data_IF_184331389839
#
_entry.id   IF_184331389839
#
_cell.length_a   1.000
_cell.length_b   1.000
_cell.length_c   1.000
_cell.angle_alpha   90.00
_cell.angle_beta   90.00
_cell.angle_gamma   90.00
#
_symmetry.space_group_name_H-M   'P 1'
#
loop_
_entity.id
_entity.type
_entity.pdbx_description
1 polymer ?
#
# COMPACT_ATOMS: atom_id res chain seq x y z
N UNK A 1 3.15 8.63 12.37
CA UNK A 1 3.10 7.06 11.56
C UNK A 1 3.74 6.91 10.22
N UNK A 2 4.19 5.48 10.54
CA UNK A 2 5.21 4.72 9.81
C UNK A 2 4.32 4.07 8.54
N UNK A 3 4.10 4.50 7.46
CA UNK A 3 3.63 2.88 6.66
C UNK A 3 4.18 2.43 5.75
N UNK A 4 3.91 1.65 5.27
CA UNK A 4 4.73 1.03 3.65
C UNK A 4 3.97 0.13 2.66
N UNK A 5 4.01 0.15 1.40
CA UNK A 5 2.88 0.33 0.32
C UNK A 5 2.71 -1.70 0.55
N UNK A 6 3.64 -2.29 0.78
CA UNK A 6 3.89 -3.77 0.63
C UNK A 6 2.95 -4.35 2.05
N UNK A 7 3.00 -3.28 3.13
CA UNK A 7 2.30 -4.01 4.42
C UNK A 7 0.65 -3.63 4.04
N UNK A 8 0.74 -2.50 3.58
CA UNK A 8 -0.92 -1.79 2.69
C UNK A 8 -1.61 -2.96 1.96
N UNK A 9 -0.83 -3.05 0.97
CA UNK A 9 -1.17 -4.01 0.37
C UNK A 9 -1.50 -5.48 0.76
N UNK A 10 -0.64 -6.40 1.82
CA UNK A 10 -0.98 -6.97 2.14
C UNK A 10 -1.91 -7.13 3.32
N UNK A 11 -2.19 -5.92 4.45
CA UNK A 11 -3.53 -5.64 4.89
C UNK A 11 -4.76 -5.68 4.54
N UNK A 12 -4.88 -4.86 3.35
CA UNK A 12 -5.93 -4.80 2.24
C UNK A 12 -6.13 -6.15 1.30
N UNK A 13 -5.60 -6.84 1.24
CA UNK A 13 -5.44 -8.47 0.88
C UNK A 13 -5.83 -9.22 1.87
N UNK A 14 -6.41 -8.95 2.97
CA UNK A 14 -6.85 -9.56 4.14
C UNK A 14 -5.92 -10.43 4.96
N UNK A 15 -4.54 -9.99 4.73
CA UNK A 15 -3.24 -10.00 5.93
C UNK A 15 -2.37 -11.22 5.04
N UNK A 16 -2.42 -11.28 3.42
CA UNK A 16 -1.72 -12.18 2.27
C UNK A 16 -1.29 -11.17 1.61
N UNK A 17 -0.10 -11.87 1.27
CA UNK A 17 0.68 -10.98 0.35
C UNK A 17 0.12 -10.94 -1.34
N UNK A 18 0.38 -10.03 -1.96
CA UNK A 18 0.12 -9.67 -3.38
C UNK A 18 1.03 -11.38 -3.71
N UNK A 19 0.33 -12.29 -4.49
CA UNK A 19 0.26 -13.23 -5.46
C UNK A 19 1.71 -13.08 -6.47
N UNK A 20 1.31 -11.81 -7.52
CA UNK A 20 2.34 -11.05 -8.64
C UNK A 20 2.93 -10.41 -7.69
N UNK A 21 4.47 -10.66 -8.30
CA UNK A 21 5.28 -9.44 -7.70
C UNK A 21 5.27 -8.30 -9.04
N UNK A 22 5.76 -6.65 -8.10
CA UNK A 22 5.54 -5.97 -8.98
C UNK A 22 6.30 -5.46 -9.94
N UNK A 23 7.37 -6.17 -9.99
CA UNK A 23 8.58 -5.92 -11.23
C UNK A 23 9.16 -7.45 -11.31
N UNK A 24 9.64 -7.78 -12.48
CA UNK A 24 10.28 -8.87 -12.88
C UNK A 24 11.35 -8.55 -13.31
N UNK A 25 12.62 -8.67 -13.44
CA UNK A 25 14.05 -7.96 -13.70
C UNK A 25 14.47 -6.73 -13.72
N UNK A 26 13.74 -6.25 -12.53
CA UNK A 26 13.31 -4.15 -12.91
C UNK A 26 12.42 -3.93 -13.81
N UNK A 27 12.14 -4.25 -14.49
CA UNK A 27 10.68 -4.26 -15.39
C UNK A 27 9.55 -4.57 -14.92
N UNK A 28 8.87 -3.22 -15.08
CA UNK A 28 7.02 -3.51 -14.31
C UNK A 28 6.59 -4.99 -14.92
N UNK A 29 6.07 -5.41 -14.11
CA UNK A 29 5.08 -6.71 -14.35
C UNK A 29 3.64 -6.11 -14.46
N UNK A 30 2.97 -6.44 -15.74
CA UNK A 30 2.01 -5.70 -15.94
C UNK A 30 0.83 -6.61 -15.32
N UNK A 31 1.00 -8.08 -14.84
CA UNK A 31 0.48 -8.87 -14.01
C UNK A 31 0.29 -8.26 -12.83
N UNK A 32 1.48 -8.09 -12.49
CA UNK A 32 1.45 -7.65 -10.70
C UNK A 32 0.83 -6.07 -10.82
N UNK A 33 0.68 -5.60 -11.63
CA UNK A 33 -0.01 -4.18 -11.51
C UNK A 33 -1.59 -4.35 -11.44
N UNK A 34 -2.07 -5.16 -12.95
CA UNK A 34 -3.32 -5.21 -12.86
C UNK A 34 -3.82 -6.22 -11.40
N UNK A 35 -3.13 -6.53 -10.25
CA UNK A 35 -3.60 -7.31 -9.23
C UNK A 35 -3.99 -6.34 -8.08
N UNK A 36 -2.88 -5.19 -8.15
CA UNK A 36 -2.87 -4.12 -7.52
C UNK A 36 -4.27 -2.95 -7.38
N UNK A 37 -4.43 -2.71 -9.01
CA UNK A 37 -5.32 -2.45 -9.27
C UNK A 37 -7.14 -3.17 -8.71
N UNK A 38 -6.95 -4.40 -9.37
CA UNK A 38 -8.15 -4.97 -8.79
C UNK A 38 -8.10 -5.17 -6.74
N UNK A 39 -7.28 -4.98 -6.36
CA UNK A 39 -7.45 -5.14 -4.80
C UNK A 39 -7.67 -3.15 -4.34
N UNK A 40 -7.01 -2.86 -5.11
CA UNK A 40 -7.53 -0.95 -4.68
C UNK A 40 -9.13 -1.01 -5.28
N UNK A 41 -9.77 -1.54 -6.66
CA UNK A 41 -10.91 -1.18 -6.93
C UNK A 41 -11.95 -2.17 -5.38
N UNK A 42 -11.70 -2.90 -5.13
CA UNK A 42 -12.50 -3.75 -4.36
C UNK A 42 -12.53 -2.39 -2.95
N UNK A 43 -11.79 -1.66 -2.85
CA UNK A 43 -11.28 -0.60 -1.55
C UNK A 43 -12.01 0.17 -2.34
N UNK A 44 -12.42 0.93 -3.17
CA UNK A 44 -13.50 1.87 -3.38
C UNK A 44 -12.76 2.64 -4.70
N UNK A 45 -11.71 2.70 -4.90
CA UNK A 45 -10.98 2.90 -5.95
C UNK A 45 -12.01 2.68 -7.35
N UNK A 46 -11.84 3.78 -9.04
CA UNK A 46 -12.58 3.27 -9.95
C UNK A 46 -11.22 2.93 -10.45
N UNK A 47 -11.44 1.52 -11.49
CA UNK A 47 -10.40 1.47 -12.80
C UNK A 47 -10.07 2.17 -13.80
N UNK A 48 -10.74 3.59 -14.27
CA UNK A 48 -10.90 4.54 -14.73
C UNK A 48 -9.59 5.34 -14.28
N UNK A 49 -9.21 5.78 -13.09
CA UNK A 49 -8.73 6.28 -12.11
C UNK A 49 -7.33 6.09 -12.18
N UNK A 50 -7.49 4.26 -11.80
CA UNK A 50 -5.99 3.88 -11.76
C UNK A 50 -5.39 3.16 -12.93
N UNK A 51 -6.09 3.36 -13.84
CA UNK A 51 -5.66 3.39 -15.26
C UNK A 51 -4.63 4.69 -16.05
N UNK A 52 -5.29 5.41 -15.00
CA UNK A 52 -4.12 7.29 -15.66
C UNK A 52 -2.85 7.15 -15.84
N UNK A 53 -2.50 7.76 -16.73
CA UNK A 53 -0.82 7.99 -16.22
C UNK A 53 -0.10 8.46 -15.23
N UNK A 54 0.64 8.14 -14.67
CA UNK A 54 1.32 9.18 -13.04
C UNK A 54 1.68 10.48 -13.46
N UNK A 55 1.52 11.07 -12.36
CA UNK A 55 2.03 12.12 -12.49
C UNK A 55 3.55 12.55 -12.98
N UNK A 56 4.18 13.25 -14.10
CA UNK A 56 5.20 13.80 -13.98
C UNK A 56 6.41 13.38 -13.51
N UNK A 57 6.98 12.48 -13.43
CA UNK A 57 8.13 12.05 -12.66
C UNK A 57 7.93 10.74 -11.71
N UNK A 58 6.92 10.50 -11.54
CA UNK A 58 6.64 9.19 -11.10
C UNK A 58 6.55 7.86 -11.70
N UNK A 59 7.15 7.01 -11.65
CA UNK A 59 6.69 5.15 -12.58
C UNK A 59 5.32 5.25 -12.00
N UNK A 60 5.00 4.28 -12.96
CA UNK A 60 3.50 3.36 -12.58
C UNK A 60 3.27 2.91 -11.61
N UNK A 61 4.53 2.33 -10.79
CA UNK A 61 3.98 1.51 -9.80
C UNK A 61 3.87 2.39 -8.40
N UNK A 62 4.81 3.61 -8.54
CA UNK A 62 4.80 5.00 -7.40
C UNK A 62 3.14 5.38 -7.19
N UNK A 63 2.26 5.34 -8.82
CA UNK A 63 1.29 5.72 -8.72
C UNK A 63 0.73 4.96 -7.60
N UNK A 64 0.54 3.14 -7.71
CA UNK A 64 -0.08 2.65 -7.20
C UNK A 64 0.27 2.06 -5.90
N UNK A 65 1.70 2.80 -5.40
CA UNK A 65 1.63 2.65 -3.89
C UNK A 65 1.47 4.20 -2.99
N UNK A 66 1.06 5.13 -4.14
CA UNK A 66 0.43 6.26 -3.30
C UNK A 66 -0.80 6.11 -3.34
N UNK A 67 -1.93 5.22 -4.15
CA UNK A 67 -3.30 5.02 -3.96
C UNK A 67 -3.55 3.93 -2.65
N UNK A 68 -2.38 2.84 -2.53
CA UNK A 68 -2.52 2.24 -1.54
C UNK A 68 -2.55 3.02 0.01
N UNK A 69 -1.66 4.04 -0.06
CA UNK A 69 -1.38 4.70 1.26
C UNK A 69 -2.18 5.95 1.50
N UNK A 70 -3.05 6.07 0.46
CA UNK A 70 -4.12 7.37 0.95
C UNK A 70 -5.39 6.84 1.49
N UNK A 71 -5.37 5.25 0.94
CA UNK A 71 -6.43 4.10 2.08
C UNK A 71 -5.95 4.21 3.22
N UNK A 72 -4.80 3.87 3.71
CA UNK A 72 -4.09 3.50 5.13
C UNK A 72 -3.71 5.01 5.52
N UNK A 73 -3.99 6.23 5.13
CA UNK A 73 -3.90 7.51 5.60
C UNK A 73 -5.23 7.95 5.91
N UNK A 74 -6.40 7.17 5.35
CA UNK A 74 -8.29 7.36 5.82
C UNK A 74 -8.35 6.90 6.77
N UNK A 75 -7.72 5.19 6.60
CA UNK A 75 -7.84 4.18 8.13
C UNK A 75 -6.98 4.99 9.13
N UNK A 76 -5.93 5.36 9.21
CA UNK A 76 -5.01 6.30 10.37
C UNK A 76 -5.94 7.17 10.94
N UNK A 77 -6.33 7.94 10.14
CA UNK A 77 -7.55 9.16 10.43
C UNK A 77 -8.74 9.00 11.03
N UNK A 78 -9.11 7.29 10.98
CA UNK A 78 -10.39 6.79 11.15
C UNK A 78 -10.08 6.23 12.57
N UNK A 79 -8.55 5.80 13.15
CA UNK A 79 -8.56 5.49 13.91
C UNK A 79 -8.57 3.44 13.79
N UNK A 80 -8.78 2.87 12.37
CA UNK A 80 -8.90 1.63 12.23
C UNK A 80 -7.90 1.10 11.54
N UNK A 81 -6.54 1.78 11.06
CA UNK A 81 -5.01 1.47 11.33
C UNK A 81 -4.53 0.59 12.09
N UNK A 82 -3.92 -0.78 11.79
CA UNK A 82 -3.34 -1.19 12.99
C UNK A 82 -1.69 -1.37 12.81
N UNK A 83 -0.76 -1.59 13.85
CA UNK A 83 0.25 -1.60 13.91
C UNK A 83 1.00 -3.00 13.93
N UNK A 84 2.07 -3.20 12.87
CA UNK A 84 2.95 -4.10 13.13
C UNK A 84 4.40 -3.45 13.62
N UNK A 85 4.95 -4.26 15.00
CA UNK A 85 4.06 -4.68 15.73
C UNK A 85 3.14 -3.92 16.84
N UNK A 86 1.92 -5.04 17.15
CA UNK A 86 0.95 -5.03 18.25
C UNK A 86 1.02 -5.45 19.42
N UNK A 87 1.42 -4.74 20.44
CA UNK A 87 1.60 -3.23 20.69
C UNK A 87 2.64 -2.93 20.07
N UNK A 88 3.10 -1.33 19.43
CA UNK A 88 3.95 -0.63 18.91
C UNK A 88 4.89 -0.89 20.14
N UNK A 89 6.64 -0.61 19.41
CA UNK A 89 7.57 -1.32 20.49
C UNK A 89 7.93 0.10 20.61
N UNK A 90 9.27 0.56 21.39
CA UNK A 90 9.74 1.89 21.88
C UNK A 90 11.28 2.07 21.63
N UNK A 91 11.61 3.21 20.75
CA UNK A 91 13.05 3.01 21.09
C UNK A 91 13.85 3.57 22.12
N UNK A 92 15.19 3.71 22.31
CA UNK A 92 15.58 4.42 23.47
C UNK A 92 15.46 5.65 23.84
N UNK A 93 14.11 6.87 23.04
CA UNK A 93 14.15 7.80 23.01
C UNK A 93 12.46 7.93 23.43
N UNK A 94 12.03 6.66 23.16
CA UNK A 94 10.29 6.69 24.04
C UNK A 94 9.71 6.99 22.01
N UNK A 95 10.18 6.91 21.03
CA UNK A 95 9.53 7.10 20.09
C UNK A 95 8.79 5.65 19.92
N UNK A 96 7.46 5.51 19.02
CA UNK A 96 7.11 4.26 19.18
C UNK A 96 7.49 3.94 16.99
N UNK A 97 7.83 2.56 17.26
CA UNK A 97 8.43 1.74 16.16
C UNK A 97 7.32 1.07 15.91
N UNK A 98 6.50 1.19 14.80
CA UNK A 98 5.73 0.34 14.13
C UNK A 98 5.56 0.33 12.66
N UNK A 99 5.10 -0.17 11.56
CA UNK A 99 4.33 0.06 11.02
C UNK A 99 2.89 -0.28 10.69
N UNK A 100 2.37 0.84 10.00
CA UNK A 100 0.58 0.90 10.30
C UNK A 100 0.22 0.90 8.78
N UNK A 101 -1.00 0.32 8.91
CA UNK A 101 -1.84 -0.36 7.62
C UNK A 101 -3.60 -1.13 8.37
#
# INVERSE_FOLDING_TARGET
FESHPEVAFCRLNGGAAMALPKKIKGAVNPAGMEERKALLCRHGYEKAFLDRAPPRGAANDDFLDAAVMMLIAGRIAGGEARPSPDPPLLDRFGIPVAIWA
#
